data_IF_790584955327
#
_entry.id   IF_790584955327
#
_cell.length_a   1.000
_cell.length_b   1.000
_cell.length_c   1.000
_cell.angle_alpha   90.00
_cell.angle_beta   90.00
_cell.angle_gamma   90.00
#
_symmetry.space_group_name_H-M   'P 1'
#
loop_
_entity.id
_entity.type
_entity.pdbx_description
1 polymer ?
#
# COMPACT_ATOMS: atom_id res chain seq x y z
N UNK A 1 10.66 -8.95 25.13
CA UNK A 1 11.41 -7.51 25.50
C UNK A 1 10.81 -6.67 25.93
N UNK A 2 10.85 -5.90 26.52
CA UNK A 2 10.27 -4.52 27.84
C UNK A 2 11.16 -3.59 27.15
N UNK A 3 10.29 -2.60 26.47
CA UNK A 3 11.01 -1.40 25.88
C UNK A 3 10.98 -0.24 26.46
N UNK A 4 11.93 -0.26 27.54
CA UNK A 4 12.08 0.64 28.65
C UNK A 4 11.63 1.78 28.60
N UNK A 5 11.37 2.72 27.20
CA UNK A 5 10.93 4.03 26.96
C UNK A 5 10.19 4.16 25.84
N UNK A 6 8.93 5.35 25.25
CA UNK A 6 8.38 5.13 24.32
C UNK A 6 9.13 5.58 22.99
N UNK A 7 10.16 6.22 23.19
CA UNK A 7 11.23 6.48 21.84
C UNK A 7 11.71 5.75 21.59
N UNK A 8 12.23 4.30 22.36
CA UNK A 8 12.93 3.30 21.49
C UNK A 8 12.02 2.34 20.95
N UNK A 9 10.46 2.21 21.41
CA UNK A 9 8.96 1.72 20.74
C UNK A 9 8.76 2.56 19.53
N UNK A 10 8.55 3.74 19.06
CA UNK A 10 8.70 4.29 18.32
C UNK A 10 9.67 4.41 16.75
N UNK A 11 10.90 4.24 17.24
CA UNK A 11 12.01 3.96 16.44
C UNK A 11 11.48 2.53 15.86
N UNK A 12 11.84 1.69 16.46
CA UNK A 12 11.35 0.11 16.56
C UNK A 12 9.98 0.04 15.31
N UNK A 13 9.15 0.62 15.64
CA UNK A 13 7.99 0.42 14.97
C UNK A 13 8.05 1.69 13.63
N UNK A 14 8.67 2.72 13.21
CA UNK A 14 9.15 3.13 12.42
C UNK A 14 9.72 2.29 11.29
N UNK A 15 10.87 1.71 11.53
CA UNK A 15 11.65 0.47 10.91
C UNK A 15 10.47 -0.67 10.51
N UNK A 16 9.92 -1.29 11.36
CA UNK A 16 8.71 -2.33 10.76
C UNK A 16 8.12 -1.34 9.52
N UNK A 17 7.27 -0.72 9.68
CA UNK A 17 6.50 0.32 8.88
C UNK A 17 7.20 0.29 7.66
N UNK A 18 8.71 1.34 8.07
CA UNK A 18 9.39 0.82 6.84
C UNK A 18 9.75 0.03 5.61
N UNK A 19 9.98 -1.02 6.23
CA UNK A 19 9.94 -2.53 5.92
C UNK A 19 8.98 -3.18 5.10
N UNK A 20 7.77 -2.68 5.67
CA UNK A 20 6.61 -3.45 5.38
C UNK A 20 6.09 -2.61 4.15
N UNK A 21 6.39 -1.13 4.28
CA UNK A 21 6.11 -0.31 2.71
C UNK A 21 7.55 -0.75 1.54
N UNK A 22 8.30 -0.99 1.59
CA UNK A 22 9.06 -1.11 0.81
C UNK A 22 9.00 -2.65 0.99
N UNK A 23 8.27 -4.12 1.36
CA UNK A 23 7.87 -5.28 0.96
C UNK A 23 6.73 -4.86 0.04
N UNK A 24 5.81 -3.96 0.21
CA UNK A 24 4.43 -3.52 -0.54
C UNK A 24 4.54 -3.27 -2.19
N UNK A 25 5.76 -2.46 -1.93
CA UNK A 25 5.88 -1.87 -3.54
C UNK A 25 6.56 -3.04 -4.20
N UNK A 26 7.69 -3.58 -3.35
CA UNK A 26 8.30 -4.92 -4.01
C UNK A 26 6.99 -5.77 -5.02
N UNK A 27 6.37 -6.18 -4.07
CA UNK A 27 5.35 -7.43 -4.36
C UNK A 27 4.40 -6.76 -5.43
N UNK A 28 3.55 -5.15 -5.39
CA UNK A 28 3.23 -4.75 -6.36
C UNK A 28 3.56 -4.98 -7.75
N UNK A 29 5.51 -4.25 -7.57
CA UNK A 29 6.11 -4.28 -9.08
C UNK A 29 6.13 -5.84 -9.24
N UNK A 30 6.34 -7.10 -8.43
CA UNK A 30 5.90 -7.87 -9.14
C UNK A 30 5.01 -8.64 -10.27
N UNK A 31 3.73 -8.17 -9.12
CA UNK A 31 2.43 -8.48 -9.47
C UNK A 31 2.26 -7.51 -10.94
N UNK A 32 2.74 -6.51 -11.17
CA UNK A 32 2.65 -5.60 -12.50
C UNK A 32 3.31 -6.89 -13.62
N UNK A 33 4.70 -6.81 -13.13
CA UNK A 33 5.56 -8.15 -14.12
C UNK A 33 4.97 -8.79 -14.56
N UNK A 34 4.12 -9.55 -13.72
CA UNK A 34 3.68 -11.10 -13.83
C UNK A 34 2.47 -10.61 -14.78
N UNK A 35 1.32 -9.96 -14.42
CA UNK A 35 0.32 -9.42 -15.45
C UNK A 35 1.33 -8.97 -16.71
N UNK A 36 2.20 -8.30 -16.70
CA UNK A 36 2.71 -7.53 -18.46
C UNK A 36 3.27 -9.02 -19.10
N UNK A 37 3.78 -9.64 -18.02
CA UNK A 37 4.34 -11.24 -18.58
C UNK A 37 3.55 -12.26 -18.97
N UNK A 38 2.64 -12.22 -18.62
CA UNK A 38 1.33 -13.40 -18.44
C UNK A 38 0.75 -13.29 -20.31
N UNK A 39 0.99 -12.14 -20.74
CA UNK A 39 -0.01 -11.47 -22.30
C UNK A 39 -1.12 -12.02 -21.74
N UNK A 40 -2.14 -11.90 -20.68
CA UNK A 40 -3.63 -12.52 -19.95
C UNK A 40 -3.85 -10.97 -20.68
N UNK A 41 -4.23 -10.57 -21.70
CA UNK A 41 -5.15 -9.38 -22.75
C UNK A 41 -6.35 -9.27 -21.72
N UNK A 42 -6.80 -10.25 -20.56
CA UNK A 42 -7.42 -10.37 -19.76
C UNK A 42 -8.12 -9.61 -18.36
N UNK A 43 -6.77 -8.44 -18.12
CA UNK A 43 -6.77 -7.65 -17.06
C UNK A 43 -8.23 -6.71 -17.35
N UNK A 44 -8.63 -6.62 -17.14
CA UNK A 44 -10.30 -5.84 -17.73
C UNK A 44 -9.62 -5.07 -16.66
N UNK A 45 -10.92 -3.59 -17.66
CA UNK A 45 -10.51 -2.68 -16.79
C UNK A 45 -10.57 -2.22 -15.36
N UNK A 46 -11.45 -3.46 -14.40
CA UNK A 46 -11.14 -2.98 -13.33
C UNK A 46 -10.36 -2.87 -12.59
N UNK A 47 -9.25 -4.13 -12.98
CA UNK A 47 -7.95 -5.17 -12.48
C UNK A 47 -7.18 -3.77 -12.49
N UNK A 48 -6.81 -2.81 -14.12
CA UNK A 48 -6.19 -1.56 -14.13
C UNK A 48 -6.67 -0.78 -12.92
N UNK A 49 -7.85 -0.38 -12.88
CA UNK A 49 -8.32 0.69 -12.02
C UNK A 49 -7.89 0.59 -10.68
N UNK A 50 -8.80 -0.56 -10.12
CA UNK A 50 -7.68 -1.19 -9.01
C UNK A 50 -6.29 -0.82 -8.48
N UNK A 51 -5.69 -1.83 -9.70
CA UNK A 51 -3.86 -1.65 -9.40
C UNK A 51 -3.64 0.36 -9.40
N UNK A 52 -3.95 0.81 -10.69
CA UNK A 52 -3.36 2.53 -10.82
C UNK A 52 -4.56 3.02 -9.82
N UNK A 53 -5.04 3.13 -9.16
CA UNK A 53 -5.83 3.78 -7.68
C UNK A 53 -4.71 3.54 -6.62
N UNK A 54 -4.54 2.21 -6.45
CA UNK A 54 -3.53 1.45 -5.36
C UNK A 54 -2.28 2.32 -5.58
N UNK A 55 -1.54 2.36 -6.68
CA UNK A 55 -0.20 3.14 -6.76
C UNK A 55 -0.34 4.13 -6.78
N UNK A 56 -1.21 5.20 -6.98
CA UNK A 56 -1.61 6.59 -6.84
C UNK A 56 -1.88 6.76 -5.21
N UNK A 57 -2.50 6.01 -4.28
CA UNK A 57 -2.64 6.28 -3.03
C UNK A 57 -0.73 5.83 -2.61
N UNK A 58 -0.14 4.77 -3.21
CA UNK A 58 1.61 4.59 -2.53
C UNK A 58 2.19 5.71 -2.89
N UNK A 59 1.77 6.63 -4.10
CA UNK A 59 3.02 7.67 -4.51
C UNK A 59 2.33 9.29 -3.41
N UNK A 60 0.87 9.44 -3.39
CA UNK A 60 0.72 10.31 -2.42
C UNK A 60 0.81 10.09 -1.04
N UNK A 61 0.82 8.81 -0.45
CA UNK A 61 1.32 8.79 0.65
C UNK A 61 2.66 9.02 1.16
N UNK A 62 3.80 8.24 0.08
CA UNK A 62 5.13 8.57 0.06
C UNK A 62 5.66 10.07 -0.09
N UNK A 63 4.79 10.52 -1.15
CA UNK A 63 5.32 12.11 -1.03
C UNK A 63 4.64 13.27 -0.52
N UNK A 64 3.37 12.91 0.01
CA UNK A 64 2.57 13.90 0.36
C UNK A 64 2.24 13.53 2.22
N UNK A 65 1.96 12.46 2.46
CA UNK A 65 1.78 12.47 3.76
C UNK A 65 3.10 12.07 4.95
N UNK A 66 3.67 11.46 4.79
CA UNK A 66 5.25 11.15 5.01
C UNK A 66 6.04 12.33 5.28
N UNK A 67 6.18 13.41 4.64
CA UNK A 67 6.54 14.49 4.86
C UNK A 67 5.64 15.70 6.05
N UNK A 68 4.20 15.45 5.54
CA UNK A 68 3.44 16.34 6.99
C UNK A 68 3.52 15.34 7.98
N UNK A 69 3.69 14.28 8.41
CA UNK A 69 3.43 13.52 9.38
C UNK A 69 5.06 13.63 10.56
N UNK A 70 6.18 14.00 9.50
CA UNK A 70 7.46 14.44 10.04
C UNK A 70 7.65 15.89 10.73
N UNK A 71 6.78 17.29 9.14
CA UNK A 71 6.12 18.32 9.85
C UNK A 71 5.50 18.45 11.15
N UNK A 72 4.50 17.40 11.57
CA UNK A 72 3.59 17.59 12.26
C UNK A 72 4.27 17.30 13.90
N UNK A 73 5.11 16.01 13.52
CA UNK A 73 5.98 15.85 14.69
C UNK A 73 7.19 17.02 15.43
N UNK A 74 7.51 17.64 14.31
CA UNK A 74 8.48 18.41 14.61
C UNK A 74 8.26 20.08 15.03
N UNK A 75 6.67 20.56 14.50
CA UNK A 75 6.17 21.26 14.54
C UNK A 75 5.03 21.81 15.84
N UNK A 76 4.67 21.19 16.73
CA UNK A 76 3.81 20.49 17.25
C UNK A 76 2.17 20.38 16.82
N UNK A 77 2.46 20.13 15.80
CA UNK A 77 0.79 20.01 14.33
C UNK A 77 0.24 18.82 15.26
N UNK A 78 -1.03 19.20 14.47
CA UNK A 78 -2.35 17.47 14.79
C UNK A 78 -1.56 16.55 13.83
N UNK A 79 -0.03 15.83 15.03
CA UNK A 79 0.44 14.55 14.44
C UNK A 79 -0.71 13.23 14.03
N UNK A 80 -2.01 13.26 15.13
CA UNK A 80 -2.86 12.33 14.98
C UNK A 80 -3.66 12.16 14.01
N UNK A 81 -4.13 13.26 12.98
CA UNK A 81 -4.52 13.86 11.95
C UNK A 81 -4.23 13.17 10.89
N UNK A 82 -2.98 13.83 10.36
CA UNK A 82 -1.60 12.94 9.50
C UNK A 82 -0.89 11.76 9.65
N UNK A 83 -0.97 10.66 10.69
CA UNK A 83 -1.18 9.65 11.15
C UNK A 83 -2.14 8.75 10.53
N UNK A 84 -3.19 8.79 10.91
CA UNK A 84 -4.22 8.20 11.12
C UNK A 84 -4.79 8.96 9.30
N UNK A 85 -4.23 9.65 8.86
CA UNK A 85 -4.59 9.78 7.08
C UNK A 85 -3.57 8.55 6.22
N UNK A 86 -2.64 8.49 7.02
CA UNK A 86 -1.36 7.86 6.45
C UNK A 86 -1.96 6.57 6.60
N UNK A 87 -2.06 5.79 7.79
CA UNK A 87 -2.70 4.80 8.32
C UNK A 87 -4.01 3.81 7.00
N UNK A 88 -4.61 5.29 6.98
CA UNK A 88 -5.89 4.94 5.87
C UNK A 88 -5.62 4.46 4.33
N UNK A 89 -4.71 5.57 4.15
CA UNK A 89 -3.83 5.11 2.60
C UNK A 89 -3.86 3.99 2.27
N UNK A 90 -2.63 3.18 3.49
CA UNK A 90 -1.94 1.93 3.32
C UNK A 90 -2.98 0.98 3.33
N UNK A 91 -4.24 0.73 4.77
CA UNK A 91 -5.00 -0.08 4.74
C UNK A 91 -5.77 0.17 3.29
N UNK A 92 -6.38 1.16 2.87
CA UNK A 92 -7.02 1.00 1.42
C UNK A 92 -6.09 0.07 -0.06
N UNK A 93 -4.15 0.62 0.02
CA UNK A 93 -3.98 0.04 -0.38
C UNK A 93 -3.73 -1.66 -0.58
N UNK A 94 -4.09 -1.99 0.36
CA UNK A 94 -3.94 -3.22 0.56
C UNK A 94 -5.27 -3.99 0.86
N UNK A 95 -6.88 -3.60 0.74
CA UNK A 95 -8.13 -3.85 0.30
C UNK A 95 -7.91 -3.87 -1.57
N UNK A 96 -7.41 -3.21 -2.07
CA UNK A 96 -6.96 -2.65 -3.51
C UNK A 96 -6.27 -3.79 -3.91
N UNK A 97 -5.06 -4.33 -3.29
CA UNK A 97 -4.33 -5.17 -3.53
C UNK A 97 -4.67 -6.62 -3.23
N UNK A 98 -5.75 -7.38 -2.30
CA UNK A 98 -6.32 -8.13 -2.66
C UNK A 98 -7.29 -8.26 -3.24
N UNK A 99 -8.24 -6.91 -3.94
CA UNK A 99 -9.22 -7.29 -4.49
C UNK A 99 -8.45 -7.78 -5.57
N UNK A 100 -7.48 -6.96 -6.19
CA UNK A 100 -6.53 -6.92 -7.29
C UNK A 100 -6.46 -8.46 -7.51
N UNK A 101 -5.96 -9.05 -7.12
CA UNK A 101 -5.30 -10.57 -6.35
C UNK A 101 -6.70 -11.70 -6.51
N UNK A 102 -7.27 -11.32 -5.83
CA UNK A 102 -9.04 -11.80 -6.05
C UNK A 102 -9.33 -12.03 -7.17
N UNK A 103 -9.22 -10.81 -7.99
CA UNK A 103 -9.81 -10.98 -9.35
C UNK A 103 -9.15 -11.40 -10.30
N UNK A 104 -7.96 -11.28 -10.17
CA UNK A 104 -6.92 -12.77 -11.14
C UNK A 104 -6.55 -13.85 -10.91
N UNK A 105 -7.03 -14.09 -9.61
CA UNK A 105 -6.71 -15.67 -9.21
C UNK A 105 -8.64 -16.59 -9.30
N UNK A 106 -9.35 -16.04 -9.25
CA UNK A 106 -11.06 -16.40 -9.94
C UNK A 106 -10.60 -16.61 -11.12
N UNK A 107 -11.04 -17.99 -11.90
CA UNK A 107 -11.05 -18.59 -12.68
C UNK A 107 -11.97 -17.61 -13.26
N UNK A 108 -11.77 -17.44 -14.57
CA UNK A 108 -13.08 -17.01 -15.81
C UNK A 108 -14.10 -17.79 -15.39
N UNK A 109 -14.88 -18.43 -15.28
CA UNK A 109 -15.96 -19.32 -15.93
C UNK A 109 -15.89 -19.05 -17.43
N UNK A 110 -15.31 -20.32 -18.43
CA UNK A 110 -15.37 -20.51 -19.52
C UNK A 110 -16.89 -21.01 -19.81
N UNK A 111 -17.55 -19.59 -20.90
CA UNK A 111 -18.39 -19.67 -21.50
C UNK A 111 -19.11 -20.99 -21.79
N UNK A 112 -19.32 -21.93 -21.53
CA UNK A 112 -19.57 -22.78 -22.49
C UNK A 112 -19.68 -22.96 -23.33
N UNK A 113 -19.57 -23.37 -24.92
CA UNK A 113 -20.13 -23.16 -26.29
C UNK A 113 -21.38 -23.01 -26.66
#
# INVERSE_FOLDING_TARGET
MHFDTPAVAGGAAAKLFAAQSELTVVLTAVALVLILASRQDQAGKSTWLLWGGGALLAISNQWWVAPLIVSARETGGNLALWHGLGSSLILAQWLLALATLWLLTTPHKLKPN
#
